data_IF_176000157581
#
_entry.id   IF_176000157581
#
_cell.length_a   1.000
_cell.length_b   1.000
_cell.length_c   1.000
_cell.angle_alpha   90.00
_cell.angle_beta   90.00
_cell.angle_gamma   90.00
#
_symmetry.space_group_name_H-M   'P 1'
#
loop_
_entity.id
_entity.type
_entity.pdbx_description
1 polymer ?
#
# COMPACT_ATOMS: atom_id res chain seq x y z
N UNK A 1 10.32 -37.03 14.46
CA UNK A 1 10.29 -36.90 13.00
C UNK A 1 9.66 -37.91 12.25
N UNK A 2 8.46 -37.57 12.27
CA UNK A 2 7.46 -38.30 11.80
C UNK A 2 8.01 -38.47 10.34
N UNK A 3 7.57 -39.89 9.57
CA UNK A 3 7.86 -40.14 8.28
C UNK A 3 7.00 -39.74 7.13
N UNK A 4 8.17 -39.56 6.11
CA UNK A 4 7.86 -38.59 5.11
C UNK A 4 7.18 -39.13 4.02
N UNK A 5 5.83 -39.20 3.36
CA UNK A 5 5.21 -40.21 2.81
C UNK A 5 5.85 -40.29 1.25
N UNK A 6 6.30 -41.54 0.85
CA UNK A 6 6.40 -41.90 -0.35
C UNK A 6 5.95 -41.66 -1.78
N UNK A 7 5.38 -40.16 -1.75
CA UNK A 7 3.98 -39.56 -3.06
C UNK A 7 5.05 -37.65 -2.80
N UNK A 8 5.68 -37.54 -2.55
CA UNK A 8 6.32 -36.32 -2.74
C UNK A 8 7.36 -36.24 -4.11
N UNK A 9 7.62 -35.61 -4.52
CA UNK A 9 8.55 -35.07 -5.86
C UNK A 9 9.88 -34.92 -4.92
N UNK A 10 10.36 -35.80 -5.60
CA UNK A 10 12.04 -35.83 -5.37
C UNK A 10 12.71 -34.40 -5.05
N UNK A 11 12.30 -33.51 -5.97
CA UNK A 11 12.54 -32.20 -6.25
C UNK A 11 12.04 -31.66 -4.56
N UNK A 12 10.86 -31.88 -4.18
CA UNK A 12 10.57 -30.87 -3.35
C UNK A 12 11.09 -31.75 -1.98
N UNK A 13 11.68 -33.03 -1.32
CA UNK A 13 12.38 -33.75 -0.62
C UNK A 13 13.36 -32.82 -0.78
N UNK A 14 14.26 -32.90 -1.63
CA UNK A 14 15.74 -31.78 -1.57
C UNK A 14 15.64 -30.40 -1.14
N UNK A 15 14.60 -30.22 -1.77
CA UNK A 15 14.61 -28.76 -1.09
C UNK A 15 14.02 -28.36 -0.32
N UNK A 16 13.46 -29.62 0.34
CA UNK A 16 12.80 -29.41 2.42
C UNK A 16 14.73 -29.16 2.88
N UNK A 17 15.04 -30.63 2.43
CA UNK A 17 16.53 -30.91 3.23
C UNK A 17 17.69 -29.58 3.07
N UNK A 18 17.78 -28.80 2.03
CA UNK A 18 18.29 -27.61 1.57
C UNK A 18 17.50 -26.44 2.77
N UNK A 19 16.36 -26.53 2.72
CA UNK A 19 15.70 -24.89 3.89
C UNK A 19 16.36 -25.65 5.27
N UNK A 20 16.06 -26.73 5.95
CA UNK A 20 16.52 -27.81 6.86
C UNK A 20 17.94 -27.04 6.98
N UNK A 21 18.85 -27.33 6.09
CA UNK A 21 20.39 -27.28 6.33
C UNK A 21 20.40 -25.66 6.44
N UNK A 22 20.53 -24.94 5.88
CA UNK A 22 20.03 -23.70 6.07
C UNK A 22 19.95 -22.81 7.33
N UNK A 23 18.73 -23.79 7.40
CA UNK A 23 17.65 -22.62 8.77
C UNK A 23 18.96 -23.02 10.50
N UNK A 24 19.31 -24.25 10.30
CA UNK A 24 20.57 -24.67 11.16
C UNK A 24 21.23 -24.29 11.13
N UNK A 25 22.33 -23.67 10.06
CA UNK A 25 23.27 -22.56 9.80
C UNK A 25 22.72 -21.07 10.11
N UNK A 26 21.41 -20.69 9.97
CA UNK A 26 21.50 -19.51 10.14
C UNK A 26 21.24 -19.10 11.72
N UNK A 27 20.43 -20.16 12.44
CA UNK A 27 19.94 -20.30 13.68
C UNK A 27 21.45 -20.71 14.81
N UNK A 28 22.55 -21.67 14.30
CA UNK A 28 23.85 -22.16 15.16
C UNK A 28 24.72 -21.13 14.87
N UNK A 29 25.45 -20.91 13.67
CA UNK A 29 26.29 -20.43 13.49
C UNK A 29 26.36 -18.73 13.10
N UNK A 30 25.37 -18.15 12.24
CA UNK A 30 25.06 -17.03 11.52
C UNK A 30 24.66 -15.73 13.20
N UNK A 31 24.07 -16.27 13.69
CA UNK A 31 22.94 -15.47 14.67
C UNK A 31 23.84 -15.14 15.63
N UNK A 32 24.48 -16.62 16.48
CA UNK A 32 25.48 -16.49 17.11
C UNK A 32 27.07 -15.24 17.11
N UNK A 33 27.18 -15.59 16.22
CA UNK A 33 28.55 -14.78 15.42
C UNK A 33 28.06 -13.15 15.24
N UNK A 34 27.06 -12.53 15.06
CA UNK A 34 26.21 -11.53 14.98
C UNK A 34 26.08 -10.84 16.25
N UNK A 35 26.15 -11.63 17.21
CA UNK A 35 26.03 -11.70 18.92
C UNK A 35 27.09 -11.28 19.57
N UNK A 36 27.85 -12.21 18.86
CA UNK A 36 29.60 -12.14 19.59
C UNK A 36 30.12 -10.83 19.15
N UNK A 37 29.94 -10.26 18.12
CA UNK A 37 30.14 -9.55 17.48
C UNK A 37 30.04 -8.27 18.09
N UNK A 38 31.66 -8.02 18.95
CA UNK A 38 31.91 -6.49 19.35
C UNK A 38 32.54 -5.36 18.59
N UNK A 39 33.02 -6.01 17.52
CA UNK A 39 33.75 -5.18 16.58
C UNK A 39 33.43 -3.94 16.06
N UNK A 40 34.24 -3.38 15.57
CA UNK A 40 34.17 -2.54 14.21
C UNK A 40 32.90 -2.02 14.10
N UNK A 41 31.79 -1.23 13.58
CA UNK A 41 30.60 -0.89 12.87
C UNK A 41 30.55 -1.79 12.04
N UNK A 42 31.55 -1.33 10.96
CA UNK A 42 31.80 -1.70 9.51
C UNK A 42 31.58 -2.98 9.50
N UNK A 43 32.64 -4.09 10.27
CA UNK A 43 31.79 -5.54 10.05
C UNK A 43 30.92 -5.74 10.63
N UNK A 44 30.14 -5.19 12.16
CA UNK A 44 28.73 -5.22 12.36
C UNK A 44 27.62 -5.38 11.33
N UNK A 45 27.83 -4.44 10.55
CA UNK A 45 27.30 -3.67 9.29
C UNK A 45 27.07 -5.01 8.16
N UNK A 46 28.09 -5.50 8.07
CA UNK A 46 28.60 -6.83 6.73
C UNK A 46 28.22 -7.84 7.17
N UNK A 47 28.14 -7.89 8.54
CA UNK A 47 27.37 -9.46 8.58
C UNK A 47 26.28 -9.21 8.89
N UNK A 48 25.73 -8.34 9.34
CA UNK A 48 23.96 -7.98 9.32
C UNK A 48 23.54 -7.79 7.84
N UNK A 49 24.13 -7.96 6.66
CA UNK A 49 23.97 -7.62 5.72
C UNK A 49 23.92 -9.10 5.16
N UNK A 50 24.78 -9.78 5.07
CA UNK A 50 24.70 -11.02 4.43
C UNK A 50 24.19 -11.96 5.58
N UNK A 51 23.99 -11.89 6.37
CA UNK A 51 22.74 -12.76 7.76
C UNK A 51 20.99 -12.43 6.33
N UNK A 52 20.78 -10.76 6.61
CA UNK A 52 19.81 -10.57 5.58
C UNK A 52 19.73 -11.15 4.11
N UNK A 53 20.60 -11.22 3.40
CA UNK A 53 20.66 -11.81 2.35
C UNK A 53 20.48 -13.13 2.36
N UNK A 54 20.60 -13.82 3.04
CA UNK A 54 20.66 -15.39 3.36
C UNK A 54 19.22 -15.62 3.77
N UNK A 55 19.01 -14.77 4.89
CA UNK A 55 17.58 -15.19 5.17
C UNK A 55 16.19 -14.62 4.00
N UNK A 56 16.62 -13.66 3.25
CA UNK A 56 15.71 -13.29 1.82
C UNK A 56 15.63 -14.86 1.15
N UNK A 57 17.14 -15.25 0.85
CA UNK A 57 17.31 -16.66 -0.17
C UNK A 57 17.00 -17.83 0.31
N UNK A 58 16.69 -17.81 1.96
CA UNK A 58 15.46 -18.68 2.72
C UNK A 58 13.95 -18.42 2.76
N UNK A 59 13.81 -17.27 2.16
CA UNK A 59 12.37 -16.63 2.30
C UNK A 59 11.90 -16.75 0.61
N UNK A 60 12.39 -16.86 -0.15
CA UNK A 60 12.42 -16.98 -1.26
C UNK A 60 12.50 -19.03 -1.41
N UNK A 61 13.29 -19.74 -1.42
CA UNK A 61 13.03 -20.93 -0.68
C UNK A 61 11.92 -21.54 -0.29
N UNK A 62 11.43 -20.79 0.75
CA UNK A 62 10.08 -21.09 1.11
C UNK A 62 8.99 -20.94 0.84
N UNK A 63 8.78 -19.54 -0.72
CA UNK A 63 8.25 -19.13 -1.22
C UNK A 63 7.78 -20.08 -2.43
N UNK A 64 9.24 -20.67 -2.91
CA UNK A 64 9.14 -21.67 -4.64
C UNK A 64 8.79 -23.22 -4.07
N UNK A 65 8.88 -23.63 -2.12
CA UNK A 65 8.59 -24.37 -2.00
C UNK A 65 6.68 -24.75 -1.82
N UNK A 66 6.27 -23.23 -0.94
CA UNK A 66 4.61 -22.87 -1.32
C UNK A 66 3.77 -23.15 -2.65
N UNK A 67 4.99 -22.84 -3.61
CA UNK A 67 3.98 -23.16 -4.88
C UNK A 67 4.46 -24.41 -5.68
N UNK A 68 5.38 -25.11 -4.96
CA UNK A 68 5.16 -26.76 -5.51
C UNK A 68 4.55 -27.40 -4.48
N UNK A 69 3.93 -26.97 -3.19
CA UNK A 69 2.86 -27.51 -2.82
C UNK A 69 1.61 -26.97 -3.32
N UNK A 70 1.56 -26.47 -4.15
CA UNK A 70 -0.27 -26.07 -4.87
C UNK A 70 -0.07 -26.94 -6.39
N UNK A 71 1.30 -27.54 -6.50
CA UNK A 71 1.06 -28.34 -7.82
C UNK A 71 1.07 -29.74 -7.34
N UNK A 72 0.88 -29.89 -6.58
CA UNK A 72 0.45 -31.65 -5.74
C UNK A 72 -0.70 -31.93 -6.11
N UNK A 73 -0.16 -33.25 -6.77
CA UNK A 73 -1.95 -33.62 -7.44
C UNK A 73 -2.54 -35.15 -6.32
N UNK A 74 -1.67 -34.88 -4.75
CA UNK A 74 -2.27 -35.93 -4.06
C UNK A 74 -2.75 -35.01 -2.95
N UNK A 75 -3.77 -35.18 -2.40
CA UNK A 75 -4.19 -33.98 -1.23
C UNK A 75 -3.79 -34.22 0.22
N UNK A 76 -3.55 -35.55 0.17
CA UNK A 76 -3.13 -36.56 1.21
C UNK A 76 -1.72 -35.35 1.45
N UNK A 77 -0.49 -35.52 0.63
CA UNK A 77 0.66 -35.42 0.62
C UNK A 77 1.02 -33.59 0.62
N UNK A 78 -0.33 -33.30 -0.35
CA UNK A 78 -0.28 -31.67 0.34
C UNK A 78 -0.75 -30.81 1.31
N UNK A 79 -1.70 -31.59 2.22
CA UNK A 79 -1.90 -30.93 3.45
C UNK A 79 -0.65 -31.46 4.57
N UNK A 80 0.05 -32.56 4.23
CA UNK A 80 1.37 -32.40 5.08
C UNK A 80 2.66 -31.81 4.95
N UNK A 81 2.52 -31.24 3.13
CA UNK A 81 3.54 -30.19 3.12
C UNK A 81 3.01 -28.91 3.15
N UNK A 82 2.08 -28.64 3.17
CA UNK A 82 1.54 -27.37 3.96
C UNK A 82 1.55 -27.27 5.52
N UNK A 83 1.41 -27.95 5.88
CA UNK A 83 2.11 -28.27 7.41
C UNK A 83 3.42 -27.78 7.81
N UNK A 84 4.37 -28.11 7.06
CA UNK A 84 5.90 -28.38 6.56
C UNK A 84 6.78 -26.52 6.60
N UNK A 85 5.56 -26.32 5.64
CA UNK A 85 5.84 -24.61 4.72
C UNK A 85 5.49 -23.95 6.12
N UNK A 86 4.33 -24.12 6.21
CA UNK A 86 3.37 -23.18 7.41
C UNK A 86 4.54 -23.42 8.40
N UNK A 87 5.47 -24.37 9.55
CA UNK A 87 6.60 -24.73 9.98
C UNK A 87 7.87 -23.57 10.01
N UNK A 88 7.99 -23.95 8.53
CA UNK A 88 9.11 -22.60 8.01
C UNK A 88 8.78 -21.45 7.81
N UNK A 89 7.79 -20.83 7.45
CA UNK A 89 7.23 -19.50 7.81
C UNK A 89 7.21 -19.28 8.80
N UNK A 90 6.73 -19.77 10.45
CA UNK A 90 7.02 -19.44 11.30
C UNK A 90 8.24 -19.39 12.18
N UNK A 91 9.23 -20.31 11.53
CA UNK A 91 10.74 -20.41 11.91
C UNK A 91 11.24 -19.29 11.02
N UNK A 92 11.12 -18.68 10.37
CA UNK A 92 11.57 -17.43 9.27
C UNK A 92 11.34 -16.07 10.52
N UNK A 93 9.71 -16.16 10.50
CA UNK A 93 9.39 -15.17 11.79
C UNK A 93 9.85 -14.82 12.61
N UNK A 94 10.32 -16.22 13.35
CA UNK A 94 11.43 -16.36 14.39
C UNK A 94 12.70 -16.01 14.10
N UNK A 95 13.38 -16.23 12.98
CA UNK A 95 15.05 -15.93 12.93
C UNK A 95 14.68 -14.79 12.63
N UNK A 96 13.66 -13.63 11.82
CA UNK A 96 13.95 -12.45 11.47
C UNK A 96 13.35 -11.54 13.03
N UNK A 97 13.01 -12.03 14.03
CA UNK A 97 13.03 -11.56 15.18
C UNK A 97 14.02 -11.29 15.30
N UNK A 98 14.71 -12.40 15.99
CA UNK A 98 15.93 -12.83 16.69
C UNK A 98 17.19 -11.91 16.30
N UNK A 99 16.97 -12.34 14.76
CA UNK A 99 18.08 -11.29 13.88
C UNK A 99 18.07 -9.52 14.56
N UNK A 100 16.96 -9.39 13.87
CA UNK A 100 16.48 -7.79 14.56
C UNK A 100 17.15 -7.43 16.18
N UNK A 101 16.58 -8.66 17.14
CA UNK A 101 17.67 -8.63 18.21
C UNK A 101 18.66 -8.29 18.67
N UNK A 102 19.57 -9.34 17.84
CA UNK A 102 20.59 -9.18 17.66
C UNK A 102 21.72 -8.59 17.32
N UNK A 103 21.35 -7.77 16.11
CA UNK A 103 21.68 -6.71 15.68
C UNK A 103 21.42 -5.60 16.71
N UNK A 104 20.68 -5.25 16.82
CA UNK A 104 20.66 -4.59 18.61
C UNK A 104 21.34 -4.50 19.46
N UNK A 105 21.43 -5.54 19.94
CA UNK A 105 22.30 -5.87 21.19
C UNK A 105 23.65 -6.12 20.89
N UNK A 106 24.49 -6.24 19.48
CA UNK A 106 25.38 -5.90 19.50
C UNK A 106 26.08 -4.45 18.91
N UNK A 107 24.95 -3.48 18.88
CA UNK A 107 25.09 -2.34 18.26
C UNK A 107 24.71 -1.31 19.22
N UNK A 108 24.19 -1.71 20.52
CA UNK A 108 23.78 -1.29 22.19
C UNK A 108 25.27 -1.43 22.59
N UNK A 109 26.00 -2.68 22.29
CA UNK A 109 27.73 -3.47 23.06
C UNK A 109 28.73 -2.40 22.30
N UNK A 110 28.38 -2.21 21.24
CA UNK A 110 29.72 -1.43 20.41
C UNK A 110 29.55 0.04 21.02
N UNK A 111 28.18 0.41 21.17
CA UNK A 111 27.94 2.15 21.26
C UNK A 111 28.57 2.35 22.71
N UNK A 112 28.26 1.73 23.84
CA UNK A 112 28.61 1.06 24.95
C UNK A 112 30.26 1.50 25.20
N UNK A 113 30.87 0.61 24.62
CA UNK A 113 32.39 0.42 24.16
C UNK A 113 33.41 1.19 23.68
N UNK A 114 32.31 2.77 22.22
CA UNK A 114 32.98 3.19 22.11
C UNK A 114 32.64 5.00 23.09
N UNK A 115 31.66 4.85 24.12
CA UNK A 115 31.40 5.47 25.52
C UNK A 115 32.79 5.33 26.13
N UNK A 116 32.77 4.31 26.78
CA UNK A 116 33.66 3.91 27.69
C UNK A 116 35.06 4.17 26.77
N UNK A 117 35.79 3.86 25.86
CA UNK A 117 36.93 4.90 24.89
C UNK A 117 37.08 6.20 25.13
N UNK A 118 35.63 6.89 25.13
CA UNK A 118 36.02 8.16 24.77
C UNK A 118 35.84 8.94 26.39
N UNK A 119 35.44 8.16 27.31
CA UNK A 119 35.98 8.30 28.62
C UNK A 119 37.49 8.55 28.84
N UNK A 120 37.92 7.54 28.76
CA UNK A 120 39.39 6.92 28.99
C UNK A 120 40.15 7.82 28.22
N UNK A 121 40.19 8.45 27.05
CA UNK A 121 40.51 9.55 26.07
C UNK A 121 40.27 11.05 27.13
N UNK A 122 39.29 11.47 27.27
CA UNK A 122 39.02 12.57 28.00
C UNK A 122 39.64 12.58 29.11
N UNK A 123 39.55 11.53 30.15
CA UNK A 123 40.62 11.46 31.27
C UNK A 123 41.78 11.84 31.09
N UNK A 124 42.35 11.00 29.98
CA UNK A 124 43.93 11.27 29.66
C UNK A 124 44.37 12.44 29.36
N UNK A 125 43.43 13.07 28.48
CA UNK A 125 43.83 14.47 27.83
C UNK A 125 43.95 15.53 29.31
N UNK A 126 42.95 15.44 29.75
CA UNK A 126 42.70 16.65 30.77
C UNK A 126 43.67 16.77 32.05
N UNK A 127 44.59 15.36 32.26
CA UNK A 127 45.41 15.24 33.01
C UNK A 127 47.08 15.73 32.26
N UNK A 128 47.05 15.80 30.83
CA UNK A 128 47.91 16.38 30.07
C UNK A 128 48.01 18.21 30.00
N UNK A 129 46.75 18.23 29.27
CA UNK A 129 46.67 19.83 29.92
C UNK A 129 46.83 20.65 31.23
N UNK A 130 46.82 20.03 32.49
CA UNK A 130 47.21 20.80 33.21
C UNK A 130 48.86 21.08 33.60
N UNK A 131 49.23 20.02 33.14
CA UNK A 131 50.99 20.23 33.19
C UNK A 131 51.48 21.28 32.34
N UNK A 132 51.13 21.76 31.71
CA UNK A 132 51.54 22.56 29.98
C UNK A 132 51.28 24.07 30.50
N UNK A 133 50.77 24.64 31.30
CA UNK A 133 50.50 26.01 31.67
C UNK A 133 50.91 26.67 32.63
N UNK A 134 51.91 26.06 33.42
CA UNK A 134 52.26 26.80 34.63
C UNK A 134 53.73 27.44 35.00
N UNK A 135 54.88 27.19 33.52
CA UNK A 135 56.47 27.30 33.96
C UNK A 135 56.45 28.82 32.73
N UNK A 136 55.43 29.82 32.24
CA UNK A 136 55.87 30.43 31.21
C UNK A 136 55.14 31.97 31.26
N UNK A 137 54.87 33.15 32.71
CA UNK A 137 54.78 34.28 32.06
C UNK A 137 55.53 35.39 33.45
N UNK A 138 56.30 35.92 32.97
CA UNK A 138 56.47 37.36 33.41
C UNK A 138 57.10 38.66 32.75
N UNK A 139 58.45 37.93 32.39
CA UNK A 139 59.35 38.59 31.72
C UNK A 139 58.64 39.12 29.97
N UNK A 140 58.73 37.87 29.38
CA UNK A 140 58.83 38.09 28.02
C UNK A 140 57.36 39.11 27.50
N UNK A 141 56.69 39.39 28.40
CA UNK A 141 55.50 40.02 28.00
C UNK A 141 54.94 41.33 27.49
N UNK A 142 56.31 41.67 27.79
CA UNK A 142 56.21 43.02 26.75
C UNK A 142 56.52 42.85 24.84
N UNK A 143 58.14 42.34 25.02
CA UNK A 143 57.95 42.48 23.25
C UNK A 143 57.25 40.94 22.81
N UNK A 144 56.49 40.02 23.58
CA UNK A 144 55.87 39.63 23.31
C UNK A 144 54.41 39.71 22.98
N UNK A 145 54.16 41.07 23.57
CA UNK A 145 52.83 41.98 23.33
C UNK A 145 52.48 42.33 22.08
N UNK A 146 53.67 42.99 21.26
CA UNK A 146 53.66 43.23 20.06
C UNK A 146 53.23 42.23 18.99
N UNK A 147 54.76 41.15 19.38
CA UNK A 147 54.52 39.89 18.70
C UNK A 147 53.01 39.33 18.52
N UNK A 148 52.48 39.48 19.77
CA UNK A 148 51.16 38.91 20.05
C UNK A 148 50.02 39.73 19.09
N UNK A 149 49.93 40.85 18.96
CA UNK A 149 49.30 41.59 17.99
C UNK A 149 49.13 41.12 16.58
N UNK A 150 50.96 41.01 16.34
CA UNK A 150 50.75 40.53 14.65
C UNK A 150 50.52 39.39 14.63
N UNK A 151 50.77 38.18 15.51
CA UNK A 151 50.25 36.97 15.59
C UNK A 151 48.93 36.52 15.88
N UNK A 152 48.19 37.56 16.30
CA UNK A 152 46.98 37.74 16.75
C UNK A 152 46.14 38.21 15.28
N UNK A 153 47.09 38.83 14.56
CA UNK A 153 46.36 39.67 13.14
C UNK A 153 46.53 38.52 11.99
N UNK A 154 47.57 37.75 12.13
CA UNK A 154 47.94 36.73 11.63
C UNK A 154 46.99 35.73 11.81
N UNK A 155 46.91 35.23 12.92
CA UNK A 155 45.75 33.98 13.30
C UNK A 155 44.33 34.37 12.65
N UNK A 156 43.85 35.74 12.91
CA UNK A 156 42.72 36.38 12.31
C UNK A 156 42.46 36.35 10.64
N UNK A 157 43.80 36.77 10.06
CA UNK A 157 43.54 36.40 8.82
C UNK A 157 43.39 34.91 8.45
N UNK A 158 44.24 33.73 9.19
CA UNK A 158 43.69 32.49 8.87
C UNK A 158 42.52 31.69 9.21
N UNK A 159 41.88 32.76 11.00
CA UNK A 159 40.42 32.31 11.15
C UNK A 159 39.79 32.37 10.17
N UNK A 160 39.79 33.76 9.36
CA UNK A 160 39.01 34.11 8.21
C UNK A 160 39.38 33.38 7.00
N UNK A 161 40.23 32.80 6.73
CA UNK A 161 40.31 31.94 5.45
C UNK A 161 39.84 30.36 5.86
N UNK A 162 39.62 29.79 7.19
CA UNK A 162 39.15 29.39 7.47
C UNK A 162 37.51 28.85 7.86
N UNK A 163 37.36 30.18 8.38
CA UNK A 163 36.22 30.53 8.24
C UNK A 163 35.24 30.81 6.64
N UNK A 164 36.03 31.22 6.14
CA UNK A 164 35.62 31.33 4.66
C UNK A 164 35.55 29.67 3.81
N UNK A 165 36.98 29.35 4.43
CA UNK A 165 36.09 27.62 3.40
C UNK A 165 35.21 26.67 4.27
N UNK A 166 34.99 27.28 5.24
CA UNK A 166 33.75 26.40 6.33
C UNK A 166 32.65 26.71 5.75
N UNK A 167 32.18 28.31 5.26
CA UNK A 167 31.27 28.65 4.29
C UNK A 167 30.79 28.10 3.26
N UNK A 168 31.79 28.35 2.44
CA UNK A 168 31.85 27.68 1.13
C UNK A 168 32.04 26.11 1.20
N UNK A 169 31.91 25.26 2.09
CA UNK A 169 31.55 24.03 2.42
C UNK A 169 30.29 24.09 3.27
N UNK A 170 29.90 25.01 4.10
CA UNK A 170 28.66 24.71 4.15
C UNK A 170 27.50 25.33 3.44
N UNK A 171 27.79 25.64 2.19
CA UNK A 171 26.94 26.46 0.95
C UNK A 171 26.99 25.33 0.14
N UNK A 172 28.07 24.38 -0.24
CA UNK A 172 28.12 23.00 -1.19
C UNK A 172 26.95 21.95 -0.02
N UNK A 173 27.17 21.98 1.14
CA UNK A 173 26.27 21.14 1.52
C UNK A 173 24.70 21.47 1.52
N UNK A 174 24.64 22.23 1.68
CA UNK A 174 23.28 23.30 1.96
C UNK A 174 22.14 23.47 -0.07
N UNK A 175 23.51 23.55 -0.67
CA UNK A 175 22.94 22.70 -2.04
C UNK A 175 22.69 21.70 -2.20
N UNK A 176 23.79 20.45 -1.99
CA UNK A 176 23.34 19.11 -1.99
C UNK A 176 22.16 18.56 -1.51
N UNK A 177 21.79 19.36 -0.09
CA UNK A 177 20.94 19.26 0.60
C UNK A 177 19.46 19.83 0.22
N UNK A 178 19.88 20.39 -0.45
CA UNK A 178 18.50 21.22 -1.84
C UNK A 178 18.25 20.58 -2.86
N UNK A 179 19.40 19.69 -3.55
CA UNK A 179 18.97 18.74 -4.67
C UNK A 179 18.65 17.63 -4.24
N UNK A 180 18.82 16.91 -3.16
CA UNK A 180 18.57 15.83 -2.24
C UNK A 180 16.90 15.76 -2.38
N UNK A 181 16.20 17.24 -1.40
CA UNK A 181 15.21 17.37 -0.93
C UNK A 181 14.26 17.71 -2.48
N UNK A 182 14.87 18.16 -3.82
CA UNK A 182 14.19 18.68 -5.13
C UNK A 182 13.84 16.90 -5.18
N UNK A 183 15.57 15.92 -5.63
CA UNK A 183 15.04 14.86 -6.09
C UNK A 183 13.85 13.69 -4.96
N UNK A 184 13.78 13.85 -4.01
CA UNK A 184 13.09 13.89 -3.05
C UNK A 184 11.49 14.39 -3.49
N UNK A 185 11.45 15.37 -3.93
CA UNK A 185 10.00 16.21 -4.12
C UNK A 185 9.61 15.30 -5.35
N UNK A 186 10.62 15.26 -6.34
CA UNK A 186 9.97 14.50 -7.75
C UNK A 186 9.85 13.39 -7.97
N UNK A 187 10.22 12.50 -6.84
CA UNK A 187 9.41 10.75 -6.49
C UNK A 187 8.44 10.82 -5.39
N UNK A 188 8.24 11.78 -4.90
CA UNK A 188 6.87 12.09 -4.23
C UNK A 188 6.14 12.88 -5.04
N UNK A 189 5.97 13.43 -5.89
CA UNK A 189 5.57 13.55 -7.22
C UNK A 189 4.71 12.12 -7.86
N UNK A 190 5.69 11.71 -8.37
CA UNK A 190 5.95 10.52 -9.06
C UNK A 190 5.07 9.11 -8.37
N UNK A 191 5.36 9.02 -7.18
CA UNK A 191 4.18 8.56 -6.84
C UNK A 191 3.00 9.22 -6.51
N UNK A 192 2.87 10.13 -6.13
CA UNK A 192 1.09 10.83 -6.22
C UNK A 192 0.30 10.65 -7.65
N UNK A 193 1.46 10.59 -8.45
CA UNK A 193 0.98 10.51 -10.14
C UNK A 193 0.69 9.18 -10.05
N UNK A 194 1.31 7.91 -10.17
CA UNK A 194 1.17 6.37 -9.98
C UNK A 194 -0.52 6.19 -8.86
N UNK A 195 -0.50 6.93 -7.49
CA UNK A 195 -1.71 6.88 -6.87
C UNK A 195 -3.26 7.38 -7.68
N UNK A 196 -2.82 8.47 -8.54
CA UNK A 196 -4.30 8.83 -9.25
C UNK A 196 -4.53 8.01 -10.10
N UNK A 197 -3.48 7.66 -11.21
CA UNK A 197 -3.22 6.56 -12.16
C UNK A 197 -4.17 5.14 -11.61
N UNK A 198 -3.62 5.00 -10.39
CA UNK A 198 -4.41 3.39 -9.97
C UNK A 198 -5.75 3.69 -9.01
N UNK A 199 -6.11 4.95 -8.44
CA UNK A 199 -7.50 5.19 -8.02
C UNK A 199 -8.34 5.54 -9.32
N UNK A 200 -7.49 5.76 -10.45
CA UNK A 200 -8.62 6.18 -12.01
C UNK A 200 -8.74 4.31 -12.46
N UNK A 201 -7.98 3.81 -12.25
CA UNK A 201 -7.85 2.47 -13.14
C UNK A 201 -8.86 1.57 -11.84
N UNK A 202 -8.60 1.58 -10.86
CA UNK A 202 -9.63 1.30 -9.83
C UNK A 202 -11.39 1.58 -10.34
N UNK A 203 -11.33 2.76 -10.14
CA UNK A 203 -12.75 3.33 -10.33
C UNK A 203 -13.33 3.01 -12.05
N UNK A 204 -12.55 3.03 -13.17
CA UNK A 204 -12.92 2.36 -14.15
C UNK A 204 -13.27 1.16 -14.14
N UNK A 205 -12.36 0.41 -13.48
CA UNK A 205 -12.52 -1.04 -13.13
C UNK A 205 -14.34 -1.38 -12.27
N UNK A 206 -14.37 -0.53 -11.43
CA UNK A 206 -15.90 -0.76 -10.68
C UNK A 206 -16.82 0.16 -11.44
N UNK A 207 -16.28 1.16 -12.35
CA UNK A 207 -17.87 1.53 -13.20
C UNK A 207 -17.94 0.68 -14.26
N UNK A 208 -17.17 -0.43 -14.95
CA UNK A 208 -17.13 -1.46 -15.94
C UNK A 208 -17.91 -2.46 -15.23
N UNK A 209 -17.59 -3.02 -14.26
CA UNK A 209 -17.93 -4.01 -13.65
C UNK A 209 -19.64 -4.10 -12.63
N UNK A 210 -19.49 -2.15 -12.67
CA UNK A 210 -21.18 -2.16 -12.24
C UNK A 210 -21.74 -1.80 -13.75
N UNK A 211 -21.67 -1.38 -14.88
CA UNK A 211 -22.44 -1.35 -16.42
C UNK A 211 -22.40 -2.67 -16.89
N UNK A 212 -21.53 -3.56 -16.80
CA UNK A 212 -21.85 -5.00 -16.61
C UNK A 212 -23.18 -5.56 -15.85
N UNK A 213 -23.41 -5.45 -14.80
CA UNK A 213 -23.95 -5.86 -13.59
C UNK A 213 -25.63 -5.47 -14.72
N UNK A 214 -25.42 -3.74 -14.58
CA UNK A 214 -26.84 -3.45 -15.37
C UNK A 214 -26.99 -3.65 -16.80
N UNK A 215 -25.91 -4.08 -17.52
CA UNK A 215 -26.46 -4.56 -18.64
C UNK A 215 -27.32 -6.11 -18.48
N UNK A 216 -26.69 -6.99 -17.59
CA UNK A 216 -27.41 -8.54 -16.77
C UNK A 216 -28.82 -7.89 -16.49
N UNK A 217 -28.85 -6.64 -15.57
CA UNK A 217 -30.65 -6.64 -15.06
C UNK A 217 -31.32 -6.06 -16.66
N UNK A 218 -30.26 -5.55 -16.63
CA UNK A 218 -31.49 -4.80 -18.58
C UNK A 218 -31.96 -5.88 -19.29
N UNK A 219 -31.03 -6.88 -19.57
CA UNK A 219 -31.10 -7.93 -20.04
C UNK A 219 -32.43 -8.83 -20.02
N UNK A 220 -32.04 -9.06 -18.48
CA UNK A 220 -33.32 -10.02 -17.23
C UNK A 220 -34.63 -9.13 -17.36
N UNK A 221 -34.66 -7.97 -17.34
CA UNK A 221 -36.00 -7.31 -17.08
C UNK A 221 -36.61 -7.13 -18.74
N UNK A 222 -36.18 -7.23 -19.14
CA UNK A 222 -36.53 -7.20 -21.15
C UNK A 222 -37.06 -8.83 -21.02
N UNK A 223 -36.56 -10.01 -20.84
CA UNK A 223 -36.92 -11.28 -20.41
C UNK A 223 -38.27 -11.15 -19.75
N UNK A 224 -38.09 -11.00 -18.49
CA UNK A 224 -39.33 -10.93 -17.60
C UNK A 224 -40.32 -10.22 -18.57
N UNK A 225 -40.19 -8.85 -18.94
CA UNK A 225 -41.37 -8.56 -19.78
C UNK A 225 -41.32 -8.62 -21.01
N UNK A 226 -40.71 -9.27 -21.89
CA UNK A 226 -41.45 -10.55 -22.97
C UNK A 226 -41.76 -11.55 -22.46
N UNK A 227 -42.17 -12.19 -21.43
CA UNK A 227 -42.54 -13.79 -20.66
C UNK A 227 -44.11 -12.90 -20.43
N UNK A 228 -43.68 -12.15 -19.41
CA UNK A 228 -45.01 -11.07 -18.90
C UNK A 228 -46.06 -10.78 -20.25
N UNK A 229 -45.68 -10.29 -21.49
CA UNK A 229 -46.15 -9.85 -22.30
C UNK A 229 -46.91 -10.98 -23.37
N UNK A 230 -45.70 -12.33 -23.29
CA UNK A 230 -46.16 -13.79 -23.69
C UNK A 230 -47.78 -14.36 -23.29
N UNK A 231 -47.49 -13.73 -21.88
CA UNK A 231 -47.91 -14.48 -20.79
C UNK A 231 -49.55 -13.67 -20.81
N UNK A 232 -49.36 -12.10 -20.70
CA UNK A 232 -50.76 -11.22 -21.09
C UNK A 232 -51.69 -12.09 -22.33
N UNK A 233 -50.42 -11.93 -23.66
CA UNK A 233 -51.48 -12.14 -24.77
C UNK A 233 -51.84 -13.72 -24.62
N UNK A 234 -51.30 -14.67 -24.02
CA UNK A 234 -51.35 -16.27 -24.56
C UNK A 234 -52.66 -16.50 -22.97
N UNK A 235 -52.68 -15.93 -22.01
CA UNK A 235 -53.62 -16.22 -20.74
C UNK A 235 -54.72 -15.18 -21.17
N UNK A 236 -54.64 -14.34 -21.09
CA UNK A 236 -55.99 -13.30 -21.49
C UNK A 236 -56.62 -13.46 -22.87
N UNK A 237 -55.49 -13.81 -24.22
CA UNK A 237 -56.34 -14.06 -25.22
C UNK A 237 -57.31 -15.64 -25.23
N UNK A 238 -56.01 -16.77 -24.75
CA UNK A 238 -57.31 -18.23 -24.54
C UNK A 238 -57.62 -17.80 -23.47
N UNK A 239 -58.06 -17.03 -21.98
CA UNK A 239 -58.67 -17.11 -21.16
C UNK A 239 -59.63 -16.71 -21.33
N UNK A 240 -60.20 -14.86 -21.96
CA UNK A 240 -60.70 -14.46 -22.89
C UNK A 240 -61.95 -15.48 -23.65
N UNK A 241 -61.32 -16.07 -24.57
CA UNK A 241 -61.53 -17.36 -25.25
C UNK A 241 -62.49 -18.64 -24.68
N UNK A 242 -62.01 -18.74 -23.51
CA UNK A 242 -62.59 -19.87 -23.18
C UNK A 242 -63.64 -19.86 -22.22
N UNK A 243 -63.14 -18.01 -21.17
CA UNK A 243 -64.40 -17.49 -20.78
C UNK A 243 -65.44 -17.49 -21.66
N UNK A 244 -65.23 -16.49 -22.84
CA UNK A 244 -66.33 -16.00 -23.64
C UNK A 244 -66.83 -17.32 -24.61
N UNK A 245 -66.42 -18.29 -24.51
CA UNK A 245 -66.79 -19.84 -25.37
C UNK A 245 -67.53 -20.32 -23.85
N UNK A 246 -67.13 -20.60 -22.57
CA UNK A 246 -67.84 -21.01 -21.85
C UNK A 246 -69.30 -19.85 -20.91
N UNK A 247 -69.31 -18.99 -21.16
CA UNK A 247 -70.00 -17.70 -21.36
C UNK A 247 -71.15 -17.73 -22.40
N UNK A 248 -71.18 -18.39 -23.61
CA UNK A 248 -71.90 -18.81 -24.92
C UNK A 248 -72.43 -19.83 -24.52
N UNK A 249 -71.90 -20.92 -23.66
CA UNK A 249 -72.41 -22.30 -24.05
C UNK A 249 -72.85 -22.71 -22.94
N UNK A 250 -72.68 -21.53 -21.81
CA UNK A 250 -73.98 -21.47 -20.82
C UNK A 250 -74.96 -20.53 -21.34
N UNK A 251 -76.35 -21.06 -21.76
CA UNK A 251 -77.61 -20.44 -21.42
C UNK A 251 -77.55 -20.32 -19.86
N UNK A 252 -76.80 -19.06 -18.99
CA UNK A 252 -76.95 -18.47 -17.80
C UNK A 252 -78.40 -17.86 -17.48
N UNK A 253 -79.33 -19.01 -17.65
CA UNK A 253 -80.19 -18.61 -16.25
C UNK A 253 -80.04 -18.22 -15.32
N UNK A 254 -79.48 -16.90 -15.00
CA UNK A 254 -78.44 -16.54 -13.84
C UNK A 254 -78.90 -14.95 -13.61
N UNK A 255 -79.59 -14.96 -14.27
CA UNK A 255 -79.97 -13.28 -14.21
C UNK A 255 -80.77 -12.73 -12.95
N UNK A 256 -81.24 -13.00 -12.49
CA UNK A 256 -82.15 -12.07 -11.57
C UNK A 256 -82.28 -12.63 -9.62
N UNK A 257 -81.42 -13.81 -9.95
CA UNK A 257 -81.47 -14.26 -8.10
C UNK A 257 -80.27 -13.69 -7.41
N UNK A 258 -79.29 -13.91 -8.43
CA UNK A 258 -77.58 -13.00 -7.76
C UNK A 258 -77.83 -11.55 -7.35
N UNK A 259 -78.82 -10.81 -7.90
CA UNK A 259 -78.74 -9.11 -8.52
C UNK A 259 -79.58 -8.95 -6.74
N UNK A 260 -80.74 -9.98 -6.45
CA UNK A 260 -81.11 -9.90 -5.03
C UNK A 260 -80.37 -10.68 -3.86
N UNK A 261 -79.73 -10.87 -4.43
CA UNK A 261 -78.52 -11.82 -3.36
C UNK A 261 -77.39 -10.70 -2.78
N UNK A 262 -76.71 -9.78 -3.95
CA UNK A 262 -75.96 -8.73 -3.81
C UNK A 262 -76.36 -7.57 -3.25
N UNK A 263 -77.81 -7.45 -2.90
CA UNK A 263 -78.27 -6.23 -2.01
C UNK A 263 -78.12 -6.49 -0.47
N UNK A 264 -78.50 -7.74 -0.54
CA UNK A 264 -78.13 -8.19 0.76
C UNK A 264 -77.13 -8.64 1.06
N UNK A 265 -75.94 -8.73 0.56
CA UNK A 265 -74.35 -9.06 0.97
C UNK A 265 -73.45 -7.81 1.06
N UNK A 266 -74.08 -6.34 0.73
CA UNK A 266 -73.04 -5.11 1.19
C UNK A 266 -72.98 -5.00 2.71
N UNK A 267 -73.83 -5.59 3.35
CA UNK A 267 -73.83 -5.93 5.00
C UNK A 267 -72.72 -6.45 5.69
N UNK A 268 -72.44 -8.12 5.11
CA UNK A 268 -71.18 -8.82 4.83
C UNK A 268 -69.95 -8.91 4.81
N UNK A 269 -69.58 -8.11 3.58
CA UNK A 269 -68.14 -7.96 2.83
C UNK A 269 -67.56 -6.70 3.52
N UNK A 270 -68.03 -5.73 4.33
CA UNK A 270 -67.06 -4.91 5.27
C UNK A 270 -66.72 -5.86 6.82
N UNK A 271 -66.80 -6.77 6.83
CA UNK A 271 -66.47 -7.65 8.15
C UNK A 271 -65.47 -8.85 7.69
N UNK A 272 -65.34 -8.75 6.21
CA UNK A 272 -64.21 -10.07 5.79
C UNK A 272 -63.26 -9.51 5.16
N UNK A 273 -63.10 -7.95 5.33
CA UNK A 273 -62.08 -7.44 5.01
C UNK A 273 -61.00 -6.93 6.31
N UNK A 274 -61.56 -7.36 7.12
CA UNK A 274 -60.69 -7.17 8.59
C UNK A 274 -59.82 -8.07 9.02
N UNK A 275 -59.92 -9.41 8.36
CA UNK A 275 -59.30 -10.48 8.56
C UNK A 275 -57.82 -11.11 7.61
N UNK A 276 -57.75 -10.61 6.38
CA UNK A 276 -56.56 -10.39 5.91
C UNK A 276 -55.71 -8.83 5.28
N UNK A 277 -56.28 -7.95 5.92
CA UNK A 277 -55.28 -7.14 6.66
C UNK A 277 -54.84 -7.12 7.61
N UNK A 278 -54.72 -8.21 8.52
CA UNK A 278 -53.95 -8.25 9.79
C UNK A 278 -52.84 -9.15 9.69
N UNK A 279 -52.77 -9.94 8.98
CA UNK A 279 -51.71 -11.27 8.12
C UNK A 279 -51.13 -10.57 7.39
N UNK A 280 -51.22 -9.78 6.37
CA UNK A 280 -50.12 -8.60 5.68
C UNK A 280 -49.39 -7.95 6.47
N UNK A 281 -49.92 -7.35 7.40
CA UNK A 281 -49.04 -6.44 8.13
C UNK A 281 -47.94 -6.91 9.19
N UNK A 282 -47.94 -8.12 9.40
CA UNK A 282 -46.80 -8.93 10.21
C UNK A 282 -45.58 -9.70 9.80
N UNK A 283 -45.37 -9.13 8.43
CA UNK A 283 -44.21 -10.27 7.13
C UNK A 283 -43.74 -8.48 6.69
N UNK A 284 -44.05 -7.55 7.16
CA UNK A 284 -43.88 -6.40 6.71
C UNK A 284 -43.25 -5.47 7.94
N UNK A 285 -43.85 -5.98 8.96
CA UNK A 285 -43.07 -5.66 10.46
C UNK A 285 -41.81 -6.13 10.60
N UNK A 286 -41.10 -7.31 9.99
CA UNK A 286 -40.31 -7.90 10.37
C UNK A 286 -38.99 -7.73 9.64
N UNK A 287 -39.02 -7.09 8.81
CA UNK A 287 -38.22 -6.27 7.57
C UNK A 287 -37.58 -4.78 7.66
N UNK A 288 -38.52 -4.03 8.37
CA UNK A 288 -38.47 -2.70 9.17
C UNK A 288 -37.47 -2.38 10.24
N UNK A 289 -37.61 -3.53 10.98
CA UNK A 289 -36.67 -3.72 12.37
C UNK A 289 -35.15 -4.08 12.54
N UNK A 290 -35.08 -4.35 10.79
CA UNK A 290 -33.25 -4.20 11.29
C UNK A 290 -32.66 -2.89 9.92
N UNK A 291 -33.39 -2.09 9.70
CA UNK A 291 -32.76 -0.91 8.84
C UNK A 291 -33.45 0.37 9.52
N UNK A 292 -34.02 0.08 10.83
CA UNK A 292 -34.13 1.09 11.89
C UNK A 292 -33.21 1.04 13.08
N UNK A 293 -32.23 0.43 12.91
CA UNK A 293 -31.13 0.33 13.89
C UNK A 293 -29.94 0.67 13.28
N UNK A 294 -29.31 1.10 12.00
CA UNK A 294 -28.25 1.53 11.77
C UNK A 294 -28.38 3.27 11.50
N UNK A 295 -29.80 3.78 11.43
CA UNK A 295 -29.85 5.55 11.69
C UNK A 295 -29.89 6.03 12.61
N UNK A 296 -29.44 5.87 13.80
CA UNK A 296 -29.05 6.67 14.83
C UNK A 296 -28.07 6.62 15.41
N UNK A 297 -27.11 7.00 14.31
CA UNK A 297 -25.84 7.58 14.78
C UNK A 297 -25.45 8.90 13.80
N UNK A 298 -25.72 9.87 12.80
CA UNK A 298 -25.69 11.07 12.64
C UNK A 298 -27.12 11.98 12.53
N UNK A 299 -27.43 12.46 13.80
CA UNK A 299 -27.72 13.99 13.69
C UNK A 299 -27.47 14.68 14.68
N UNK A 300 -26.48 15.02 15.06
CA UNK A 300 -25.85 16.30 15.72
C UNK A 300 -24.72 17.03 14.94
N UNK A 301 -25.18 17.71 14.15
CA UNK A 301 -24.62 19.26 14.07
C UNK A 301 -25.65 20.59 13.01
N UNK A 302 -25.87 21.42 13.87
CA UNK A 302 -26.57 22.55 13.11
C UNK A 302 -26.14 23.54 12.27
N UNK A 303 -27.07 24.16 11.72
CA UNK A 303 -27.31 25.23 10.71
C UNK A 303 -25.50 26.16 10.37
N UNK A 304 -25.86 26.58 9.30
CA UNK A 304 -25.98 27.69 8.53
C UNK A 304 -25.59 27.96 7.29
N UNK A 305 -26.45 28.57 6.38
CA UNK A 305 -27.03 29.25 5.34
C UNK A 305 -25.66 29.74 4.49
N UNK A 306 -25.99 29.75 3.09
CA UNK A 306 -26.15 30.91 2.32
C UNK A 306 -25.98 30.62 0.97
N UNK A 307 -27.11 30.62 -0.03
CA UNK A 307 -27.14 31.51 -1.28
C UNK A 307 -26.42 30.80 -3.04
N UNK A 308 -27.19 30.60 -3.17
CA UNK A 308 -27.40 30.21 -5.00
C UNK A 308 -27.49 31.45 -5.55
N UNK A 309 -27.05 31.92 -6.92
CA UNK A 309 -27.46 31.60 -7.66
C UNK A 309 -26.63 31.73 -9.27
N UNK A 310 -26.91 31.77 -10.30
CA UNK A 310 -26.82 30.67 -11.35
C UNK A 310 -25.99 30.59 -12.93
N UNK A 311 -26.41 29.54 -13.33
CA UNK A 311 -27.02 29.28 -14.84
C UNK A 311 -25.62 29.05 -15.96
N UNK A 312 -26.13 27.88 -16.64
CA UNK A 312 -26.10 27.67 -18.27
C UNK A 312 -24.34 26.60 -18.76
N UNK A 313 -25.18 25.54 -18.83
CA UNK A 313 -24.45 24.65 -19.75
C UNK A 313 -24.19 25.12 -21.13
N UNK A 314 -23.09 24.39 -21.99
CA UNK A 314 -23.42 23.38 -22.11
C UNK A 314 -21.98 22.37 -23.12
N UNK A 315 -22.06 21.34 -22.91
CA UNK A 315 -21.69 20.22 -24.44
C UNK A 315 -20.16 20.28 -24.77
N UNK A 316 -19.56 19.48 -24.77
CA UNK A 316 -18.95 18.24 -25.86
C UNK A 316 -17.47 18.12 -26.21
N UNK A 317 -17.02 16.83 -26.47
CA UNK A 317 -16.10 16.95 -27.32
C UNK A 317 -14.63 16.63 -27.18
N UNK A 318 -13.95 15.49 -27.07
CA UNK A 318 -12.38 15.06 -27.64
C UNK A 318 -12.78 14.11 -28.79
N UNK A 319 -11.63 14.25 -29.36
CA UNK A 319 -10.41 13.88 -29.71
C UNK A 319 -9.97 14.87 -30.89
N UNK A 320 -8.39 15.27 -30.84
CA UNK A 320 -7.31 14.58 -31.88
C UNK A 320 -6.28 14.95 -31.88
N UNK A 321 -5.06 14.67 -32.10
CA UNK A 321 -3.67 15.16 -32.26
C UNK A 321 -3.73 15.08 -33.79
N UNK A 322 -2.55 15.82 -34.56
CA UNK A 322 -1.20 15.70 -35.41
C UNK A 322 -1.18 17.35 -36.19
N UNK A 323 0.02 17.10 -36.23
CA UNK A 323 0.95 17.73 -37.00
C UNK A 323 0.65 19.46 -37.04
N UNK A 324 2.25 20.40 -37.03
CA UNK A 324 3.17 20.00 -38.24
C UNK A 324 4.74 20.70 -37.75
N UNK A 325 5.68 20.03 -38.57
CA UNK A 325 6.50 20.14 -38.55
C UNK A 325 7.28 21.48 -39.26
N UNK A 326 8.21 22.72 -38.46
CA UNK A 326 9.02 23.71 -39.91
C UNK A 326 7.63 24.63 -40.19
N UNK A 327 8.59 25.62 -39.84
CA UNK A 327 9.97 26.54 -40.19
C UNK A 327 10.12 27.90 -39.97
N UNK A 328 10.98 28.45 -39.13
CA UNK A 328 11.93 29.51 -39.94
C UNK A 328 12.44 30.17 -39.31
N UNK A 329 14.38 29.49 -39.49
CA UNK A 329 15.67 30.60 -40.08
C UNK A 329 15.36 31.96 -39.55
N UNK A 330 16.52 32.48 -39.03
CA UNK A 330 17.75 33.03 -40.01
C UNK A 330 18.73 33.54 -38.95
N UNK A 331 19.74 33.34 -38.86
CA UNK A 331 21.20 34.16 -38.64
C UNK A 331 22.03 34.47 -37.54
N UNK A 332 23.40 34.24 -37.84
CA UNK A 332 24.73 35.00 -37.61
C UNK A 332 25.13 34.59 -36.08
N UNK A 333 26.44 34.40 -35.85
CA UNK A 333 27.74 34.43 -36.72
C UNK A 333 28.90 33.61 -35.98
N UNK A 334 30.01 32.49 -36.60
CA UNK A 334 31.06 32.92 -36.40
C UNK A 334 31.72 32.63 -35.46
N UNK A 335 33.02 31.95 -36.00
CA UNK A 335 34.23 31.25 -35.64
C UNK A 335 34.60 30.02 -34.65
N UNK A 336 35.11 29.11 -35.16
CA UNK A 336 35.94 28.02 -35.23
C UNK A 336 37.57 28.17 -35.28
N UNK A 337 38.73 27.60 -34.96
CA UNK A 337 39.11 26.67 -34.52
C UNK A 337 40.04 25.94 -33.45
N UNK A 338 41.20 25.19 -33.79
CA UNK A 338 41.02 23.80 -32.67
C UNK A 338 42.27 23.69 -31.98
N UNK A 339 42.98 21.93 -31.74
CA UNK A 339 43.60 21.31 -31.52
C UNK A 339 43.85 21.10 -29.97
N UNK A 340 44.23 20.32 -29.63
CA UNK A 340 45.09 19.49 -30.31
C UNK A 340 45.26 18.04 -29.44
N UNK A 341 45.81 17.13 -30.17
CA UNK A 341 45.59 15.14 -30.22
C UNK A 341 46.31 14.73 -28.45
N UNK A 342 46.01 13.76 -28.34
CA UNK A 342 46.50 13.12 -26.44
C UNK A 342 47.30 11.81 -27.59
N UNK A 343 48.49 11.41 -27.69
CA UNK A 343 49.62 10.78 -28.05
C UNK A 343 49.19 9.13 -26.93
N UNK A 344 49.28 8.22 -27.81
CA UNK A 344 49.22 7.14 -27.16
C UNK A 344 51.04 6.88 -27.53
N UNK A 345 51.55 5.66 -26.88
CA UNK A 345 52.97 4.57 -27.07
C UNK A 345 53.76 5.11 -25.99
N UNK A 346 54.36 4.09 -25.51
CA UNK A 346 55.68 3.72 -24.71
C UNK A 346 55.87 3.91 -23.71
#
# INVERSE_FOLDING_TARGET
MPPLPSALDEETIELIGLIERRQKDLAEFQLPRLRQCIGPLSLQQQYAAELRDDLDAFAKQVETLDVAVEDQRTERARRELRRVVEEFKDTLARLRKDMRAAVLASKRAIDSQQVSRREELLRSSAVREKQTLNEKVTEDALMKANNDVTEALQRTIGLMQGELERSVLSTQLLESSTASLKSTSTTHDVLSSLMSTSKHLITALEKSDWLDRLVILAALAFFVLVVLFILKQRIVDRGLRIALWWTRFMPSFSGDEALLAMEKGEAALSASSSSIATAASTALASVSTVVASITSVSLNHDSTTSSIPPAESPTSLIPEVAAVLGDQTVSSSVVLPPEGAAHDEL
#
